data_IF_219257241653
#
_entry.id   IF_219257241653
#
_cell.length_a   1.000
_cell.length_b   1.000
_cell.length_c   1.000
_cell.angle_alpha   90.00
_cell.angle_beta   90.00
_cell.angle_gamma   90.00
#
_symmetry.space_group_name_H-M   'P 1'
#
loop_
_entity.id
_entity.type
_entity.pdbx_description
1 polymer ?
#
# COMPACT_ATOMS: atom_id res chain seq x y z
N UNK A 1 -5.86 20.74 43.30
CA UNK A 1 -5.81 19.99 42.20
C UNK A 1 -6.50 20.29 41.08
N UNK A 2 -5.42 20.41 40.00
CA UNK A 2 -5.51 20.70 38.87
C UNK A 2 -6.22 18.91 38.41
N UNK A 3 -7.40 19.03 37.40
CA UNK A 3 -7.48 17.75 36.76
C UNK A 3 -6.50 17.67 35.41
N UNK A 4 -5.63 16.54 35.50
CA UNK A 4 -4.65 16.13 34.34
C UNK A 4 -5.52 16.42 33.05
N UNK A 5 -5.61 17.20 32.38
CA UNK A 5 -5.84 17.13 31.00
C UNK A 5 -5.33 16.38 30.26
N UNK A 6 -6.11 15.24 30.44
CA UNK A 6 -5.49 14.00 29.26
C UNK A 6 -5.80 14.65 27.64
N UNK A 7 -4.72 15.24 27.48
CA UNK A 7 -4.46 15.55 26.13
C UNK A 7 -4.26 13.97 25.00
N UNK A 8 -5.27 13.90 24.89
CA UNK A 8 -5.22 12.33 23.74
C UNK A 8 -4.64 13.24 22.40
N UNK A 9 -3.33 12.94 22.70
CA UNK A 9 -2.50 13.35 21.22
C UNK A 9 -3.32 12.49 20.56
N UNK A 10 -4.00 12.90 19.20
CA UNK A 10 -4.38 12.38 18.00
C UNK A 10 -3.28 10.95 17.57
N UNK A 11 -3.35 10.00 17.98
CA UNK A 11 -1.74 9.16 17.13
C UNK A 11 -2.13 9.39 15.92
N UNK A 12 -1.40 9.72 15.00
CA UNK A 12 -1.62 9.91 13.28
C UNK A 12 -2.11 8.11 13.01
N UNK A 13 -3.16 8.48 12.35
CA UNK A 13 -4.38 7.43 12.04
C UNK A 13 -3.00 6.51 11.16
N UNK A 14 -2.88 5.36 11.70
CA UNK A 14 -1.79 3.97 11.32
C UNK A 14 -1.80 4.46 9.58
N UNK A 15 -0.95 5.33 8.82
CA UNK A 15 -1.61 5.22 7.49
C UNK A 15 -0.32 4.11 6.36
N UNK A 16 -1.07 3.58 5.45
CA UNK A 16 -0.07 2.69 4.61
C UNK A 16 0.12 3.71 3.90
N UNK A 17 1.74 3.52 3.77
CA UNK A 17 2.08 4.51 2.35
C UNK A 17 2.49 3.70 1.00
N UNK A 18 1.57 4.04 0.00
CA UNK A 18 1.47 3.49 -1.54
C UNK A 18 2.79 4.08 -2.33
N UNK A 19 3.59 3.61 -3.15
CA UNK A 19 3.85 4.27 -3.78
C UNK A 19 3.64 3.17 -5.18
N UNK A 20 2.88 4.30 -6.02
CA UNK A 20 2.39 3.80 -7.66
C UNK A 20 3.08 4.13 -8.71
N UNK A 21 3.98 3.14 -8.99
CA UNK A 21 4.91 3.49 -10.45
C UNK A 21 4.07 3.49 -11.57
N UNK A 22 3.18 3.38 -11.93
CA UNK A 22 2.22 3.24 -13.24
C UNK A 22 2.08 5.18 -13.02
N UNK A 23 1.69 5.41 -12.20
CA UNK A 23 1.35 6.94 -11.94
C UNK A 23 2.47 8.02 -11.62
N UNK A 24 3.30 7.73 -11.12
CA UNK A 24 4.47 8.88 -10.36
C UNK A 24 3.87 9.17 -8.97
N UNK A 25 2.96 8.40 -8.22
CA UNK A 25 2.41 9.08 -7.08
C UNK A 25 2.47 8.62 -5.95
N UNK A 26 2.97 9.18 -4.50
CA UNK A 26 2.58 8.61 -3.48
C UNK A 26 1.58 8.56 -2.66
N UNK A 27 0.82 7.97 -2.25
CA UNK A 27 -0.89 8.08 -1.32
C UNK A 27 -0.79 7.44 -0.25
N UNK A 28 -1.31 8.04 0.54
CA UNK A 28 -1.38 7.68 2.09
C UNK A 28 -2.64 6.85 2.67
N UNK A 29 -2.60 5.75 2.82
CA UNK A 29 -4.53 4.97 2.76
C UNK A 29 -4.56 4.67 4.29
N UNK A 30 -5.42 4.12 4.60
CA UNK A 30 -6.18 3.42 5.78
C UNK A 30 -5.48 1.93 5.61
N UNK A 31 -4.69 1.42 6.56
CA UNK A 31 -3.91 0.06 6.48
C UNK A 31 -5.25 -0.56 6.19
N UNK A 32 -4.53 -2.03 5.30
CA UNK A 32 -5.00 -3.19 5.39
C UNK A 32 -4.13 -4.07 4.90
N UNK A 33 -5.20 -5.21 5.33
CA UNK A 33 -4.43 -6.70 5.83
C UNK A 33 -3.51 -7.58 4.59
N UNK A 34 -4.05 -7.17 3.52
CA UNK A 34 -3.54 -7.91 2.28
C UNK A 34 -3.53 -7.56 1.12
N UNK A 35 -2.30 -7.94 -0.01
CA UNK A 35 -2.60 -7.41 -1.02
C UNK A 35 -3.73 -7.06 -2.10
N UNK A 36 -4.35 -8.10 -1.64
CA UNK A 36 -5.68 -8.19 -2.56
C UNK A 36 -6.64 -7.11 -2.13
N UNK A 37 -6.80 -6.70 -0.68
CA UNK A 37 -7.49 -5.60 -0.38
C UNK A 37 -7.06 -4.43 -0.45
N UNK A 38 -5.58 -4.12 -0.51
CA UNK A 38 -4.87 -3.13 -1.21
C UNK A 38 -5.59 -2.51 -3.01
N UNK A 39 -5.27 -3.65 -3.63
CA UNK A 39 -5.72 -3.61 -5.07
C UNK A 39 -6.93 -3.37 -5.06
N UNK A 40 -7.93 -3.80 -4.11
CA UNK A 40 -9.29 -3.03 -4.27
C UNK A 40 -9.53 -1.76 -4.09
N UNK A 41 -8.66 -1.36 -2.98
CA UNK A 41 -8.91 0.04 -2.84
C UNK A 41 -8.15 0.74 -3.90
N UNK A 42 -7.37 0.59 -4.52
CA UNK A 42 -6.73 0.98 -5.88
C UNK A 42 -7.57 0.85 -7.32
N UNK A 43 -8.15 -0.13 -7.41
CA UNK A 43 -9.23 -0.36 -8.11
C UNK A 43 -7.94 -0.93 -9.07
N UNK A 44 -7.22 -1.71 -9.37
CA UNK A 44 -6.31 -2.39 -9.63
C UNK A 44 -7.02 -4.33 -9.42
N UNK A 45 -5.82 -4.96 -10.58
CA UNK A 45 -5.96 -6.29 -10.60
C UNK A 45 -5.04 -6.72 -10.01
N UNK A 46 -4.83 -8.03 -9.91
CA UNK A 46 -3.41 -8.39 -9.66
C UNK A 46 -2.38 -9.05 -10.72
N UNK A 47 -3.19 -9.32 -12.21
CA UNK A 47 -2.36 -9.74 -13.58
C UNK A 47 -2.36 -8.29 -14.16
N UNK A 48 -1.86 -7.08 -13.40
CA UNK A 48 -1.94 -6.18 -14.54
C UNK A 48 -0.66 -5.13 -13.47
N UNK A 49 -0.24 -5.68 -12.22
CA UNK A 49 0.85 -5.49 -11.23
C UNK A 49 1.35 -6.01 -10.60
N UNK A 50 2.72 -5.68 -10.23
CA UNK A 50 3.63 -6.96 -8.93
C UNK A 50 3.57 -5.78 -8.14
N UNK A 51 3.12 -6.48 -7.03
CA UNK A 51 3.23 -5.73 -5.83
C UNK A 51 4.57 -6.30 -4.75
N UNK A 52 4.98 -4.78 -4.41
CA UNK A 52 6.60 -5.29 -3.47
C UNK A 52 6.33 -4.35 -2.05
N UNK A 53 7.11 -5.19 -1.48
CA UNK A 53 6.89 -4.78 0.18
C UNK A 53 8.56 -4.62 0.53
N UNK A 54 9.32 -3.57 0.97
CA UNK A 54 11.02 -4.05 1.01
C UNK A 54 11.32 -4.53 -0.03
N UNK A 55 11.82 -6.03 -0.20
CA UNK A 55 12.71 -6.74 -1.34
C UNK A 55 11.69 -7.96 -1.47
N UNK A 56 10.65 -8.09 -1.41
CA UNK A 56 9.88 -8.97 -1.31
C UNK A 56 8.52 -9.10 -2.37
N UNK A 57 9.00 -9.88 -3.58
CA UNK A 57 7.45 -9.68 -4.24
C UNK A 57 6.01 -10.87 -3.46
N UNK A 58 5.07 -10.07 -3.35
CA UNK A 58 3.86 -10.43 -2.24
C UNK A 58 3.05 -10.99 -3.86
N UNK A 59 2.45 -12.03 -3.38
CA UNK A 59 1.19 -12.47 -3.72
C UNK A 59 -0.62 -11.57 -3.17
N UNK A 60 -1.26 -11.97 -3.86
CA UNK A 60 -2.92 -11.56 -3.38
C UNK A 60 -3.54 -11.57 -2.38
N UNK A 61 -2.66 -13.00 -1.62
CA UNK A 61 -3.17 -13.15 -0.37
C UNK A 61 -2.32 -12.64 0.73
N UNK A 62 -1.04 -12.34 0.39
CA UNK A 62 0.17 -12.42 1.36
C UNK A 62 -0.24 -11.09 2.44
N UNK A 63 0.18 -10.98 3.44
CA UNK A 63 -0.26 -9.84 4.79
C UNK A 63 0.56 -8.58 3.78
N UNK A 64 0.13 -7.40 4.54
CA UNK A 64 1.19 -6.10 4.56
C UNK A 64 1.44 -5.49 5.81
N UNK A 65 2.97 -5.37 5.75
CA UNK A 65 3.33 -4.50 6.85
C UNK A 65 2.23 -2.75 7.14
N UNK A 66 1.67 -2.45 7.43
CA UNK A 66 1.10 -1.11 7.47
C UNK A 66 2.32 -0.21 8.06
N UNK A 67 3.55 -0.31 8.59
CA UNK A 67 4.76 0.13 9.52
C UNK A 67 5.42 0.75 7.73
N UNK A 68 5.63 -0.38 6.78
CA UNK A 68 6.85 -0.34 5.53
C UNK A 68 5.74 0.19 4.51
N UNK A 69 6.56 0.84 3.69
CA UNK A 69 6.07 1.32 2.31
C UNK A 69 5.69 -0.11 1.40
N UNK A 70 4.46 -0.23 0.31
CA UNK A 70 4.33 -0.86 -0.31
C UNK A 70 4.67 -0.38 -2.00
N UNK A 71 5.09 -1.07 -3.09
CA UNK A 71 5.63 -0.34 -4.52
C UNK A 71 4.60 -1.32 -4.95
N UNK A 72 3.73 -0.59 -5.71
CA UNK A 72 2.76 -1.24 -7.06
C UNK A 72 3.27 -0.80 -7.91
N UNK A 73 3.84 -1.95 -9.22
CA UNK A 73 4.53 -1.46 -10.55
C UNK A 73 3.80 -1.80 -11.36
N UNK A 74 3.52 -1.62 -12.61
CA UNK A 74 3.00 -2.14 -13.92
C UNK A 74 3.93 -3.09 -14.19
N UNK A 75 3.21 -4.38 -14.62
CA UNK A 75 3.67 -5.06 -15.39
C UNK A 75 3.71 -5.12 -17.22
N UNK A 76 4.82 -4.63 -17.42
CA UNK A 76 4.88 -4.85 -19.23
C UNK A 76 4.55 -5.81 -19.58
N UNK A 77 3.45 -5.93 -20.30
CA UNK A 77 3.79 -7.31 -21.45
C UNK A 77 4.40 -7.01 -22.42
N UNK A 78 5.63 -8.17 -22.36
CA UNK A 78 6.74 -8.08 -23.82
C UNK A 78 6.17 -8.48 -24.68
N UNK A 79 4.67 -7.87 -25.21
CA UNK A 79 4.38 -8.62 -26.59
C UNK A 79 5.33 -7.01 -27.63
N UNK A 80 6.33 -7.33 -27.52
CA UNK A 80 6.89 -6.69 -29.03
C UNK A 80 5.97 -7.31 -29.95
N UNK A 81 5.41 -5.96 -30.62
CA UNK A 81 4.26 -6.07 -31.62
C UNK A 81 5.47 -5.82 -32.87
N UNK A 82 5.56 -6.63 -33.86
CA UNK A 82 6.51 -7.45 -35.06
C UNK A 82 7.25 -6.35 -35.70
#
# INVERSE_FOLDING_TARGET
>A
MDPEIHLSIPHPERTLTVVNHQTGTTLHLKPVKTVQALLRVLGLTPETVLVIQEDALLCDDDPLDPERPVEVRPVISGGSRP
#
